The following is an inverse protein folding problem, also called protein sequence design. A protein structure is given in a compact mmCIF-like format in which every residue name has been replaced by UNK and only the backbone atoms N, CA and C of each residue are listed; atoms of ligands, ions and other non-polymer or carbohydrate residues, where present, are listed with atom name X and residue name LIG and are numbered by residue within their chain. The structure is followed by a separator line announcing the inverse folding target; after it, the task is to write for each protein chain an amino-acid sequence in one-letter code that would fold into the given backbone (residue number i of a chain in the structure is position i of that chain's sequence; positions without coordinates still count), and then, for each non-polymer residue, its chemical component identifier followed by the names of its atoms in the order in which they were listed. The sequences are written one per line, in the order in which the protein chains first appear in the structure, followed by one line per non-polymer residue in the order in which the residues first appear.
data_IF_967196780516
#
_entry.id   IF_967196780516
#
_cell.length_a   1.000
_cell.length_b   1.000
_cell.length_c   1.000
_cell.angle_alpha   90.00
_cell.angle_beta   90.00
_cell.angle_gamma   90.00
#
_symmetry.space_group_name_H-M   'P 1'
#
loop_
_entity.id
_entity.type
_entity.pdbx_description
1 polymer ?
#
# COMPACT_ATOMS: atom_id res chain seq x y z
N UNK A 1 -4.16 49.47 23.11
CA UNK A 1 -2.92 48.85 22.94
C UNK A 1 -4.22 47.39 23.24
N UNK A 2 -5.24 47.17 23.53
CA UNK A 2 -6.23 45.99 24.09
C UNK A 2 -6.46 45.37 23.13
N UNK A 3 -6.89 45.73 21.52
CA UNK A 3 -7.03 45.35 20.43
C UNK A 3 -6.18 44.49 19.75
N UNK A 4 -4.78 44.46 19.64
CA UNK A 4 -4.11 43.32 19.18
C UNK A 4 -3.86 41.73 19.80
N UNK A 5 -4.13 41.97 21.55
CA UNK A 5 -3.83 40.91 22.51
C UNK A 5 -4.90 40.07 22.20
N UNK A 6 -6.29 40.27 21.73
CA UNK A 6 -6.93 39.76 21.32
C UNK A 6 -7.29 39.06 20.25
N UNK A 7 -6.43 39.56 19.24
CA UNK A 7 -6.63 38.97 18.05
C UNK A 7 -5.09 38.18 17.96
N UNK A 8 -4.45 38.05 18.76
CA UNK A 8 -3.07 36.83 19.02
C UNK A 8 -3.59 35.54 19.65
N UNK A 9 -4.64 36.01 20.53
CA UNK A 9 -4.98 35.12 21.81
C UNK A 9 -6.02 33.97 20.44
N UNK A 10 -6.86 34.80 20.10
CA UNK A 10 -8.29 33.85 18.83
C UNK A 10 -7.44 33.56 18.14
N UNK A 11 -6.27 33.51 17.58
CA UNK A 11 -5.66 32.92 16.03
C UNK A 11 -4.70 31.25 16.81
N UNK A 12 -4.37 32.00 18.26
CA UNK A 12 -3.31 31.05 18.73
C UNK A 12 -4.56 29.68 19.51
N UNK A 13 -5.92 29.75 19.48
CA UNK A 13 -6.81 28.80 19.73
C UNK A 13 -7.32 28.79 18.41
N UNK A 14 -7.28 29.36 17.42
CA UNK A 14 -8.03 28.65 15.94
C UNK A 14 -6.40 27.49 15.52
N UNK A 15 -5.67 28.07 15.96
CA UNK A 15 -4.02 27.23 15.32
C UNK A 15 -3.93 25.53 16.27
N UNK A 16 -4.28 25.70 17.85
CA UNK A 16 -4.88 24.67 18.47
C UNK A 16 -5.90 23.61 18.05
N UNK A 17 -6.81 24.18 17.93
CA UNK A 17 -8.10 23.64 17.33
C UNK A 17 -7.76 22.54 16.30
N UNK A 18 -7.22 23.94 15.07
CA UNK A 18 -7.25 23.13 13.94
C UNK A 18 -5.57 21.80 13.92
N UNK A 19 -4.73 22.12 14.42
CA UNK A 19 -4.14 20.95 14.72
C UNK A 19 -4.52 19.69 15.63
N UNK A 20 -5.43 20.06 16.81
CA UNK A 20 -6.91 19.09 17.04
C UNK A 20 -7.45 18.02 15.83
N UNK A 21 -8.22 18.77 15.46
CA UNK A 21 -8.63 18.34 14.37
C UNK A 21 -7.86 17.59 12.87
N UNK A 22 -6.54 17.94 12.67
CA UNK A 22 -5.93 17.40 12.25
C UNK A 22 -5.64 16.20 12.44
N UNK A 23 -4.98 16.29 13.96
CA UNK A 23 -4.79 14.71 14.54
C UNK A 23 -6.16 13.41 14.45
N UNK A 24 -6.98 14.15 14.88
CA UNK A 24 -8.57 13.22 14.92
C UNK A 24 -8.39 12.91 13.36
N UNK A 25 -8.01 13.36 12.48
CA UNK A 25 -8.65 13.18 11.19
C UNK A 25 -7.23 12.19 10.57
N UNK A 26 -6.62 12.11 11.18
CA UNK A 26 -5.03 11.69 10.88
C UNK A 26 -5.66 9.81 11.97
N UNK A 27 -5.57 10.11 13.07
CA UNK A 27 -6.27 8.85 13.50
C UNK A 27 -7.52 7.83 13.07
N UNK A 28 -8.43 9.17 12.54
CA UNK A 28 -9.56 8.30 11.73
C UNK A 28 -9.01 7.44 10.46
N UNK A 29 -8.19 7.75 9.65
CA UNK A 29 -7.73 7.68 8.60
C UNK A 29 -6.79 6.35 8.67
N UNK A 30 -6.03 6.11 9.68
CA UNK A 30 -5.13 5.26 10.57
C UNK A 30 -6.24 3.90 10.65
N UNK A 31 -7.37 4.55 11.58
CA UNK A 31 -8.11 3.65 12.13
C UNK A 31 -9.17 2.69 10.88
N UNK A 32 -9.55 3.40 9.90
CA UNK A 32 -9.81 3.12 8.66
C UNK A 32 -9.05 2.63 7.84
N UNK A 33 -7.48 2.69 7.60
CA UNK A 33 -6.73 1.96 6.91
C UNK A 33 -6.51 0.56 7.29
N UNK A 34 -6.61 0.26 8.95
CA UNK A 34 -6.18 -0.60 9.83
C UNK A 34 -7.16 -1.56 9.59
N UNK A 35 -8.60 -1.06 9.77
CA UNK A 35 -9.67 -2.05 9.40
C UNK A 35 -9.83 -2.42 8.49
N UNK A 36 -9.59 -1.76 7.43
CA UNK A 36 -9.66 -2.45 6.00
C UNK A 36 -8.93 -3.60 5.11
N UNK A 37 -7.88 -3.20 6.16
CA UNK A 37 -6.12 -4.47 6.01
C UNK A 37 -6.78 -5.55 6.74
N UNK A 38 -7.00 -5.48 8.03
CA UNK A 38 -7.74 -5.92 9.11
C UNK A 38 -8.63 -7.23 8.29
N UNK A 39 -9.70 -6.41 8.13
CA UNK A 39 -10.99 -7.21 7.75
C UNK A 39 -10.96 -8.12 6.34
N UNK A 40 -9.82 -7.39 5.51
CA UNK A 40 -9.56 -8.03 4.76
C UNK A 40 -8.63 -9.76 4.58
N UNK A 41 -7.36 -9.16 5.26
CA UNK A 41 -7.07 -10.50 5.92
C UNK A 41 -7.55 -11.61 6.65
N UNK A 42 -8.76 -11.31 7.45
CA UNK A 42 -9.64 -12.04 8.21
C UNK A 42 -10.88 -12.87 6.98
N UNK A 43 -10.72 -11.69 6.24
CA UNK A 43 -12.30 -12.66 5.33
C UNK A 43 -11.47 -14.12 4.13
N UNK A 44 -9.82 -13.42 4.14
CA UNK A 44 -9.02 -14.26 3.37
C UNK A 44 -8.91 -15.81 4.22
N UNK A 45 -8.29 -15.46 5.74
CA UNK A 45 -8.09 -16.64 6.72
C UNK A 45 -9.30 -17.53 6.45
N UNK A 46 -10.55 -16.91 7.28
CA UNK A 46 -11.72 -17.22 6.98
C UNK A 46 -12.33 -18.34 5.45
N UNK A 47 -12.03 -18.33 4.47
CA UNK A 47 -12.11 -18.43 2.97
C UNK A 47 -11.30 -20.06 3.15
N UNK A 48 -9.98 -19.51 3.62
CA UNK A 48 -9.07 -20.52 3.57
C UNK A 48 -9.35 -21.62 4.69
N UNK A 49 -9.64 -21.67 6.03
CA UNK A 49 -10.47 -22.31 6.99
C UNK A 49 -11.74 -22.88 6.13
N UNK A 50 -12.35 -22.67 5.75
CA UNK A 50 -13.52 -23.10 4.73
C UNK A 50 -12.69 -23.81 4.22
N UNK A 51 -11.89 -24.15 2.73
CA UNK A 51 -11.41 -24.95 2.20
C UNK A 51 -10.61 -25.67 2.71
N UNK A 52 -10.17 -25.63 3.78
CA UNK A 52 -9.39 -26.69 4.87
C UNK A 52 -10.27 -27.77 5.13
N UNK A 53 -11.56 -27.45 5.88
CA UNK A 53 -13.08 -28.32 6.52
C UNK A 53 -13.37 -28.88 5.21
N UNK A 54 -13.49 -28.63 3.80
CA UNK A 54 -14.05 -28.91 3.03
C UNK A 54 -12.91 -30.21 2.64
N UNK A 55 -11.44 -29.47 2.70
CA UNK A 55 -10.80 -30.96 1.87
C UNK A 55 -10.24 -31.62 2.63
N UNK A 56 -10.53 -31.52 4.38
CA UNK A 56 -11.06 -32.59 5.79
C UNK A 56 -11.47 -33.57 5.54
N UNK A 57 -12.71 -33.16 5.20
CA UNK A 57 -14.03 -33.81 5.04
C UNK A 57 -13.99 -35.01 4.00
N UNK A 58 -13.54 -33.86 2.80
CA UNK A 58 -13.33 -35.11 1.30
C UNK A 58 -12.01 -36.16 1.82
N UNK A 59 -11.30 -35.98 2.56
CA UNK A 59 -9.93 -36.82 3.01
C UNK A 59 -9.02 -36.26 1.67
N UNK A 60 -9.33 -35.59 1.48
CA UNK A 60 -7.80 -34.68 0.81
C UNK A 60 -7.07 -34.21 0.98
N UNK A 61 -5.74 -35.13 1.70
CA UNK A 61 -4.76 -34.85 2.50
C UNK A 61 -3.69 -33.54 1.93
N UNK A 62 -3.10 -33.51 0.90
CA UNK A 62 -3.11 -32.78 0.15
C UNK A 62 -3.06 -30.97 -0.16
N UNK A 63 -4.63 -31.17 -0.86
CA UNK A 63 -5.17 -29.89 -0.26
C UNK A 63 -5.28 -29.16 0.94
N UNK A 64 -5.69 -30.20 1.93
CA UNK A 64 -5.81 -29.35 3.33
C UNK A 64 -4.12 -28.84 3.82
N UNK A 65 -3.01 -29.71 3.78
CA UNK A 65 -1.79 -29.46 4.20
C UNK A 65 -1.42 -27.87 3.26
N UNK A 66 -1.62 -27.93 1.70
CA UNK A 66 -1.63 -26.38 1.39
C UNK A 66 -2.58 -25.54 2.01
N UNK A 67 -3.85 -25.68 2.29
CA UNK A 67 -4.25 -24.73 3.13
C UNK A 67 -4.12 -24.46 4.49
N UNK A 68 -3.20 -25.33 5.15
CA UNK A 68 -2.67 -25.33 6.39
C UNK A 68 -1.58 -24.09 5.99
N UNK A 69 -0.95 -23.82 4.68
CA UNK A 69 0.19 -23.05 4.22
C UNK A 69 -0.08 -22.05 4.74
N UNK A 70 -1.34 -21.93 3.65
CA UNK A 70 -2.01 -20.61 2.93
C UNK A 70 -2.00 -20.14 4.44
N UNK A 71 -2.98 -20.66 5.01
CA UNK A 71 -3.73 -20.35 6.54
C UNK A 71 -2.11 -19.51 7.57
N UNK A 72 -1.37 -20.41 7.37
CA UNK A 72 -0.04 -19.83 8.34
C UNK A 72 0.71 -18.43 7.71
N UNK A 73 1.03 -17.85 6.36
CA UNK A 73 1.53 -17.37 5.63
C UNK A 73 0.51 -16.13 5.65
N UNK A 74 -0.80 -15.62 5.05
CA UNK A 74 -1.67 -15.49 5.44
C UNK A 74 -1.93 -14.46 7.40
N UNK A 75 -1.73 -15.64 8.23
CA UNK A 75 -1.28 -14.77 9.61
C UNK A 75 -0.58 -14.36 9.80
N UNK A 76 0.88 -14.50 9.22
CA UNK A 76 2.43 -13.76 9.29
C UNK A 76 1.75 -12.68 8.79
N UNK A 77 1.28 -12.84 7.44
CA UNK A 77 1.53 -11.27 6.79
C UNK A 77 0.84 -10.50 7.04
N UNK A 78 -0.75 -11.02 7.60
CA UNK A 78 -2.10 -9.74 8.54
C UNK A 78 -0.77 -9.50 9.65
N UNK A 79 -0.46 -10.06 10.54
CA UNK A 79 0.38 -9.66 11.82
C UNK A 79 1.62 -8.55 10.90
N UNK A 80 2.52 -8.89 10.20
CA UNK A 80 3.58 -7.83 9.54
C UNK A 80 3.03 -6.82 9.14
N UNK A 81 2.07 -6.42 8.39
CA UNK A 81 1.20 -5.28 7.96
C UNK A 81 0.83 -4.36 8.78
N UNK A 82 -0.08 -5.00 10.18
CA UNK A 82 -0.64 -4.39 11.31
C UNK A 82 0.78 -3.91 11.96
N UNK A 83 1.75 -4.50 12.09
CA UNK A 83 2.84 -3.93 13.06
C UNK A 83 3.69 -3.01 11.72
N UNK A 84 3.78 -3.30 10.59
CA UNK A 84 4.23 -2.29 9.58
C UNK A 84 3.46 -1.00 9.96
N UNK A 85 1.79 -0.83 9.72
CA UNK A 85 1.18 0.29 9.79
C UNK A 85 1.29 1.04 11.44
N UNK A 86 1.46 0.44 12.28
CA UNK A 86 1.51 0.65 13.69
C UNK A 86 2.97 1.39 13.93
N UNK A 87 4.45 0.94 12.87
CA UNK A 87 5.98 1.49 12.70
C UNK A 87 5.31 2.45 12.10
N UNK A 88 4.68 2.93 10.73
CA UNK A 88 4.67 3.80 10.11
C UNK A 88 4.08 5.24 10.65
N UNK A 89 2.72 4.63 11.78
CA UNK A 89 2.39 5.73 12.40
C UNK A 89 2.70 6.37 13.23
N UNK A 90 3.77 5.85 13.69
CA UNK A 90 4.83 6.70 14.83
C UNK A 90 5.72 7.91 13.96
N UNK A 91 6.00 7.87 13.14
CA UNK A 91 6.29 8.50 12.34
C UNK A 91 5.53 9.69 11.59
N UNK A 92 5.16 11.05 11.81
CA UNK A 92 4.51 11.94 11.71
C UNK A 92 4.60 12.07 9.60
N UNK A 93 3.67 11.60 9.36
CA UNK A 93 3.81 11.45 7.87
C UNK A 93 3.21 13.38 7.23
N UNK A 94 4.03 14.16 7.41
CA UNK A 94 3.71 15.32 6.87
C UNK A 94 4.40 16.06 5.30
N UNK A 95 4.07 16.80 5.28
CA UNK A 95 4.32 16.52 3.27
C UNK A 95 5.55 16.63 2.87
N UNK A 96 6.39 16.32 4.08
CA UNK A 96 7.93 16.83 4.27
C UNK A 96 8.72 15.52 4.19
N UNK A 97 7.73 14.43 4.64
CA UNK A 97 8.23 13.05 5.09
C UNK A 97 8.01 11.92 3.93
N UNK A 98 7.03 12.15 3.21
CA UNK A 98 6.89 11.16 2.01
C UNK A 98 7.59 10.42 1.42
N UNK A 99 8.25 11.46 1.00
CA UNK A 99 10.09 10.90 -0.02
C UNK A 99 10.52 9.94 1.12
N UNK A 100 10.94 10.56 2.15
CA UNK A 100 11.41 10.07 3.48
C UNK A 100 11.16 8.56 3.31
N UNK A 101 9.41 8.25 4.01
CA UNK A 101 8.85 7.00 4.14
C UNK A 101 9.01 6.09 2.97
N UNK A 102 8.88 6.47 1.75
CA UNK A 102 9.20 5.88 0.47
C UNK A 102 10.82 5.51 0.57
N UNK A 103 11.81 5.79 1.08
CA UNK A 103 12.93 5.73 0.62
C UNK A 103 13.48 4.76 1.95
N UNK A 104 12.64 4.43 3.04
CA UNK A 104 12.85 3.96 3.96
C UNK A 104 12.18 2.32 3.92
N UNK A 105 10.60 2.40 3.33
CA UNK A 105 10.13 1.34 2.86
C UNK A 105 10.94 0.47 1.67
N UNK A 106 11.86 0.97 0.60
CA UNK A 106 12.71 0.98 -0.52
C UNK A 106 13.98 -0.06 0.39
N UNK A 107 14.38 0.67 0.82
CA UNK A 107 15.78 0.31 1.83
C UNK A 107 15.61 -0.64 2.73
N UNK A 108 14.39 -1.37 3.32
CA UNK A 108 13.90 -2.54 3.73
C UNK A 108 13.74 -3.32 3.19
N UNK A 109 13.13 -3.43 2.18
CA UNK A 109 12.74 -4.43 1.11
C UNK A 109 13.94 -4.84 0.30
N UNK A 110 15.07 -4.23 0.18
CA UNK A 110 16.10 -4.59 -0.48
C UNK A 110 16.97 -5.06 0.79
N UNK A 111 17.42 -4.42 2.41
CA UNK A 111 17.59 -5.63 3.28
C UNK A 111 17.30 -7.05 3.76
N UNK A 112 15.63 -6.98 3.22
CA UNK A 112 15.15 -8.30 3.41
C UNK A 112 14.96 -9.37 2.38
N UNK A 113 14.90 -8.83 1.17
CA UNK A 113 14.76 -9.89 0.15
C UNK A 113 16.20 -9.91 -0.58
N UNK A 114 17.44 -9.11 -0.36
CA UNK A 114 18.57 -9.24 -1.41
C UNK A 114 18.31 -8.66 -2.82
N UNK A 115 17.23 -8.51 -2.86
CA UNK A 115 16.78 -7.96 -4.47
C UNK A 115 17.13 -6.58 -4.22
N UNK A 116 18.14 -5.86 -5.58
CA UNK A 116 18.83 -4.86 -5.67
C UNK A 116 17.82 -3.67 -5.81
N UNK A 117 17.39 -2.46 -5.56
CA UNK A 117 16.28 -1.37 -5.63
C UNK A 117 17.47 -0.44 -6.19
N UNK A 118 16.42 0.27 -7.40
CA UNK A 118 17.09 1.32 -7.95
C UNK A 118 15.72 2.53 -7.93
N UNK A 119 15.90 3.32 -7.53
CA UNK A 119 14.78 4.63 -7.60
C UNK A 119 15.02 6.25 -7.77
N UNK A 120 14.13 6.26 -8.44
CA UNK A 120 14.10 7.28 -9.36
C UNK A 120 12.92 8.39 -9.24
N UNK A 121 13.24 9.55 -8.72
CA UNK A 121 12.42 10.50 -8.34
C UNK A 121 12.40 12.22 -8.79
N UNK A 122 11.36 12.42 -9.34
CA UNK A 122 11.04 13.69 -9.64
C UNK A 122 10.00 14.38 -8.84
N UNK A 123 9.87 15.16 -8.07
CA UNK A 123 8.97 16.09 -7.37
C UNK A 123 9.21 17.30 -7.35
N UNK A 124 8.81 18.03 -8.38
CA UNK A 124 8.20 19.53 -8.91
C UNK A 124 6.97 20.27 -8.84
N UNK A 125 6.12 19.09 -8.81
CA UNK A 125 4.99 19.37 -8.91
C UNK A 125 3.90 19.56 -7.71
N UNK A 126 2.26 19.67 -7.71
CA UNK A 126 1.56 20.04 -6.65
C UNK A 126 1.92 18.81 -5.59
N UNK A 127 2.16 19.36 -4.12
CA UNK A 127 1.77 18.79 -3.18
C UNK A 127 0.66 17.57 -3.11
N UNK A 128 1.38 16.41 -2.53
CA UNK A 128 0.19 15.10 -2.41
C UNK A 128 -0.78 14.96 -1.05
N UNK A 129 -1.98 15.09 -0.96
CA UNK A 129 -2.74 15.19 0.42
C UNK A 129 -2.23 14.30 1.31
N UNK A 130 -2.66 13.93 2.41
CA UNK A 130 -2.37 12.80 3.18
C UNK A 130 -3.11 11.23 2.87
N UNK A 131 -4.49 12.10 2.63
CA UNK A 131 -4.60 10.00 2.01
C UNK A 131 -4.45 9.54 0.30
N UNK A 132 -3.96 10.47 -0.36
CA UNK A 132 -3.22 10.31 -1.48
C UNK A 132 -2.23 9.45 -1.12
N UNK A 133 -1.17 10.68 -0.02
CA UNK A 133 0.16 9.78 0.11
C UNK A 133 -0.03 7.98 0.96
N UNK A 134 -0.66 8.13 1.61
CA UNK A 134 -1.33 7.11 2.32
C UNK A 134 -1.49 5.67 1.49
N UNK A 135 -2.42 6.23 0.64
CA UNK A 135 -3.15 5.09 -0.56
C UNK A 135 -2.00 5.10 -1.54
N UNK A 136 -0.66 5.83 -2.19
CA UNK A 136 -0.05 5.07 -2.78
C UNK A 136 1.11 4.70 -1.82
N UNK A 137 1.52 4.86 -0.49
CA UNK A 137 2.29 3.64 0.22
C UNK A 137 2.12 2.34 -0.02
N UNK A 138 0.18 2.41 0.51
CA UNK A 138 0.42 0.82 0.83
C UNK A 138 0.17 0.26 -0.98
N UNK A 139 -0.17 1.00 -2.12
CA UNK A 139 0.16 0.54 -3.29
C UNK A 139 1.27 -0.06 -3.20
N UNK A 140 2.35 1.03 -2.84
CA UNK A 140 3.95 0.55 -3.33
C UNK A 140 4.20 -0.75 -2.20
N UNK A 141 3.90 -0.82 -0.62
CA UNK A 141 3.99 -1.73 -0.25
C UNK A 141 3.36 -2.96 -0.92
N UNK A 142 2.43 -3.14 -0.85
CA UNK A 142 1.81 -4.69 -2.22
C UNK A 142 2.51 -4.83 -3.00
N UNK A 143 2.66 -3.91 -3.77
CA UNK A 143 3.51 -4.40 -5.36
C UNK A 143 4.99 -5.06 -4.85
N UNK A 144 5.42 -4.41 -3.50
CA UNK A 144 7.08 -5.23 -3.41
C UNK A 144 6.58 -6.39 -2.16
N UNK A 145 5.62 -6.60 -1.80
CA UNK A 145 4.94 -7.72 -1.41
C UNK A 145 4.99 -9.27 -2.43
N UNK A 146 4.29 -8.05 -3.48
CA UNK A 146 3.91 -9.96 -4.82
C UNK A 146 5.45 -10.16 -5.34
N UNK A 147 5.94 -8.31 -5.22
CA UNK A 147 7.41 -8.93 -5.83
C UNK A 147 8.63 -10.03 -4.75
N UNK A 148 8.37 -10.09 -3.58
CA UNK A 148 9.17 -10.80 -2.65
C UNK A 148 8.55 -12.30 -2.96
N UNK A 149 6.83 -12.55 -3.05
CA UNK A 149 6.26 -13.66 -2.81
C UNK A 149 6.30 -14.27 -4.05
N UNK A 150 6.15 -13.82 -5.29
CA UNK A 150 5.94 -14.77 -6.33
C UNK A 150 6.82 -14.21 -7.37
N UNK A 151 7.69 -13.40 -7.20
CA UNK A 151 8.26 -12.64 -8.87
C UNK A 151 9.99 -13.48 -9.36
N UNK A 152 10.54 -13.97 -8.47
CA UNK A 152 11.81 -14.23 -8.37
C UNK A 152 12.72 -13.21 -8.87
N UNK A 153 12.41 -11.80 -8.55
CA UNK A 153 13.18 -11.05 -9.26
C UNK A 153 14.27 -10.60 -8.78
N UNK A 154 15.41 -10.07 -9.45
CA UNK A 154 16.89 -9.69 -8.99
C UNK A 154 16.77 -7.93 -8.71
N UNK A 155 16.38 -7.55 -9.90
CA UNK A 155 16.28 -6.02 -9.61
C UNK A 155 14.81 -5.32 -9.47
N UNK A 156 14.34 -4.47 -9.19
CA UNK A 156 12.96 -3.58 -8.65
C UNK A 156 13.47 -2.45 -8.96
N UNK A 157 12.92 -1.37 -9.91
CA UNK A 157 12.77 -0.38 -10.16
C UNK A 157 11.36 0.84 -10.23
N UNK A 158 11.96 1.51 -9.12
CA UNK A 158 10.85 2.66 -8.96
C UNK A 158 10.53 3.84 -9.12
N UNK A 159 9.62 4.31 -9.87
CA UNK A 159 9.81 5.89 -10.47
C UNK A 159 8.93 6.56 -10.19
N UNK A 160 8.70 7.44 -9.91
CA UNK A 160 7.99 8.51 -9.11
C UNK A 160 8.31 10.16 -9.66
N UNK A 161 7.20 10.17 -10.35
CA UNK A 161 7.38 11.43 -11.30
C UNK A 161 6.04 12.34 -10.75
N UNK A 162 6.09 13.72 -10.54
CA UNK A 162 4.99 14.64 -9.76
C UNK A 162 5.31 16.01 -10.40
N UNK A 163 5.61 16.08 -11.65
CA UNK A 163 5.80 17.41 -12.42
C UNK A 163 4.38 17.75 -13.17
N UNK A 164 3.31 16.80 -13.58
CA UNK A 164 2.50 16.88 -14.06
C UNK A 164 1.14 16.15 -13.20
N UNK A 165 0.98 15.18 -13.65
CA UNK A 165 0.07 14.19 -13.26
C UNK A 165 1.26 13.15 -12.20
N UNK A 166 0.80 12.90 -11.23
CA UNK A 166 1.56 12.27 -10.45
C UNK A 166 1.57 10.69 -10.70
N UNK A 167 3.00 9.94 -11.09
CA UNK A 167 2.90 8.74 -11.69
C UNK A 167 4.30 7.88 -10.29
N UNK A 168 3.45 6.82 -10.59
CA UNK A 168 4.14 5.50 -9.58
C UNK A 168 4.57 3.96 -10.54
N UNK A 169 5.53 4.03 -11.01
CA UNK A 169 5.82 2.94 -11.58
C UNK A 169 7.18 2.14 -10.85
N UNK A 170 6.10 0.98 -10.80
CA UNK A 170 7.45 0.02 -10.01
C UNK A 170 7.29 -1.21 -11.09
N UNK A 171 9.27 -1.99 -11.40
CA UNK A 171 8.88 -2.73 -12.21
C UNK A 171 10.07 -3.47 -11.80
N UNK A 172 9.64 -4.85 -12.03
CA UNK A 172 10.58 -5.99 -11.37
C UNK A 172 11.28 -6.68 -13.14
N UNK A 173 12.17 -7.33 -12.43
CA UNK A 173 12.69 -8.56 -13.88
C UNK A 173 12.43 -9.79 -13.39
N UNK A 174 11.51 -10.13 -12.58
CA UNK A 174 10.88 -11.59 -12.50
C UNK A 174 10.51 -12.26 -13.19
N UNK A 175 9.76 -13.42 -13.20
CA UNK A 175 9.04 -14.57 -13.61
C UNK A 175 7.45 -13.95 -14.82
N UNK A 176 7.52 -13.17 -13.79
CA UNK A 176 5.75 -12.27 -14.68
C UNK A 176 5.02 -13.30 -14.42
N UNK A 177 3.87 -12.98 -15.26
CA UNK A 177 2.72 -13.55 -15.01
C UNK A 177 1.92 -13.62 -16.12
N UNK A 178 1.10 -14.53 -16.97
CA UNK A 178 -0.35 -14.14 -18.03
C UNK A 178 -1.49 -13.65 -17.42
N UNK A 179 -2.23 -12.37 -17.52
CA UNK A 179 -3.11 -11.80 -16.43
C UNK A 179 -4.21 -13.02 -16.99
N UNK A 180 -4.52 -13.70 -18.42
CA UNK A 180 -5.28 -13.97 -18.68
C UNK A 180 -5.63 -15.94 -18.34
N UNK A 181 -4.32 -16.23 -17.24
CA UNK A 181 -4.76 -17.37 -16.61
C UNK A 181 -4.80 -17.18 -15.71
N UNK A 182 -4.56 -16.00 -15.11
CA UNK A 182 -4.85 -15.92 -13.40
C UNK A 182 -6.40 -16.44 -12.94
N UNK A 183 -6.58 -17.07 -12.74
CA UNK A 183 -7.27 -18.12 -12.02
C UNK A 183 -7.85 -17.66 -10.67
N UNK A 184 -9.59 -16.95 -11.11
CA UNK A 184 -10.29 -16.14 -9.98
C UNK A 184 -10.52 -17.08 -8.83
N UNK A 185 -9.99 -18.22 -8.38
CA UNK A 185 -9.59 -18.55 -6.93
C UNK A 185 -8.82 -18.40 -6.32
N UNK A 186 -7.52 -18.05 -6.89
CA UNK A 186 -5.81 -17.65 -6.23
C UNK A 186 -6.05 -16.97 -5.41
N UNK A 187 -5.04 -16.43 -4.15
CA UNK A 187 -5.15 -15.53 -3.31
C UNK A 187 -4.50 -14.10 -3.98
N UNK A 188 -3.98 -14.34 -5.21
CA UNK A 188 -3.52 -13.39 -5.82
C UNK A 188 -4.30 -12.17 -6.64
N UNK A 189 -5.27 -12.62 -6.51
CA UNK A 189 -6.50 -11.68 -7.14
C UNK A 189 -6.54 -10.55 -5.78
N UNK A 190 -6.98 -11.19 -5.14
CA UNK A 190 -7.21 -10.35 -3.31
C UNK A 190 -6.20 -8.55 -3.67
N UNK A 191 -5.00 -9.35 -3.62
CA UNK A 191 -4.55 -7.80 -3.66
C UNK A 191 -4.36 -6.90 -4.83
N UNK A 192 -4.33 -7.91 -5.92
CA UNK A 192 -4.32 -6.72 -7.19
C UNK A 192 -5.92 -6.24 -6.72
N UNK A 193 -6.75 -6.51 -6.45
CA UNK A 193 -8.31 -6.08 -5.96
C UNK A 193 -7.97 -4.89 -5.26
N UNK A 194 -7.37 -5.18 -4.06
CA UNK A 194 -6.83 -3.90 -3.15
C UNK A 194 -6.27 -2.76 -3.63
N UNK A 195 -5.58 -2.80 -4.51
CA UNK A 195 -4.43 -1.99 -4.93
C UNK A 195 -5.33 -1.09 -5.94
N UNK A 196 -6.35 -2.00 -6.89
CA UNK A 196 -7.19 -1.11 -7.85
C UNK A 196 -7.99 -0.25 -7.21
N UNK A 197 -9.24 -0.86 -5.74
CA UNK A 197 -10.30 -0.19 -4.88
C UNK A 197 -9.05 1.17 -4.06
N UNK A 198 -8.28 1.02 -3.62
CA UNK A 198 -6.98 1.93 -3.18
C UNK A 198 -6.87 3.43 -4.04
N UNK A 199 -6.41 2.82 -5.55
CA UNK A 199 -6.17 3.82 -6.55
C UNK A 199 -7.57 4.61 -6.66
N UNK A 200 -9.03 3.92 -6.81
CA UNK A 200 -10.39 4.38 -6.92
C UNK A 200 -10.02 5.25 -5.75
N UNK A 201 -10.12 4.93 -4.73
CA UNK A 201 -10.40 6.02 -3.54
C UNK A 201 -9.76 7.40 -3.32
N UNK A 202 -8.40 7.53 -4.70
CA UNK A 202 -7.68 8.40 -4.24
C UNK A 202 -7.84 9.20 -6.39
N UNK A 203 -8.73 7.91 -6.85
CA UNK A 203 -9.49 8.91 -8.17
C UNK A 203 -8.00 8.93 -9.15
N UNK A 204 -7.33 7.66 -8.62
CA UNK A 204 -5.99 7.61 -9.62
C UNK A 204 -6.17 6.41 -10.58
N UNK A 205 -5.39 5.80 -11.51
CA UNK A 205 -5.58 4.75 -12.74
C UNK A 205 -4.40 3.91 -12.17
N UNK A 206 -4.83 2.47 -11.67
CA UNK A 206 -3.55 1.57 -11.55
C UNK A 206 -4.02 0.77 -12.91
N UNK A 207 -2.90 0.42 -13.28
CA UNK A 207 -2.37 -1.06 -14.55
C UNK A 207 -1.52 -1.52 -13.97
N UNK A 208 -1.48 -2.87 -14.47
CA UNK A 208 -0.88 -3.72 -14.07
C UNK A 208 -0.41 -4.43 -15.31
N UNK A 209 0.65 -4.84 -15.94
CA UNK A 209 1.37 -5.09 -16.73
C UNK A 209 2.53 -5.99 -16.43
N UNK A 210 2.36 -7.25 -17.08
CA UNK A 210 2.86 -8.59 -17.15
C UNK A 210 3.01 -9.34 -17.87
N UNK A 211 4.32 -10.33 -18.33
CA UNK A 211 4.09 -11.32 -19.27
C UNK A 211 5.35 -12.27 -18.73
N UNK A 212 5.17 -13.56 -18.86
CA UNK A 212 5.82 -15.13 -18.51
C UNK A 212 7.46 -14.85 -18.85
N UNK A 213 8.06 -14.51 -18.13
CA UNK A 213 10.18 -14.42 -18.46
C UNK A 213 9.89 -12.65 -18.46
N UNK A 214 8.98 -11.51 -18.55
CA UNK A 214 9.55 -10.42 -18.61
C UNK A 214 9.09 -9.63 -18.06
N UNK A 215 9.00 -10.34 -16.72
CA UNK A 215 8.43 -9.50 -14.81
C UNK A 215 7.23 -8.53 -15.11
N UNK A 216 7.07 -7.54 -14.28
CA UNK A 216 5.79 -6.97 -13.85
C UNK A 216 5.59 -5.56 -13.91
N UNK A 217 5.21 -4.73 -14.52
CA UNK A 217 5.10 -3.10 -13.89
C UNK A 217 4.01 -2.98 -13.40
N UNK A 218 3.91 -2.20 -12.60
CA UNK A 218 2.70 -1.21 -11.76
C UNK A 218 2.83 -0.15 -11.87
N UNK A 219 1.69 0.55 -12.61
CA UNK A 219 1.52 2.19 -13.00
C UNK A 219 0.62 2.91 -12.02
N UNK A 220 0.63 3.87 -11.50
CA UNK A 220 -0.50 4.03 -10.56
C UNK A 220 -0.39 5.80 -11.59
N UNK A 221 -1.22 5.94 -11.34
CA UNK A 221 -1.59 7.39 -12.59
C UNK A 221 -2.47 8.07 -11.86
N UNK A 222 -2.11 9.18 -11.12
CA UNK A 222 -2.91 10.12 -10.34
C UNK A 222 -3.02 11.58 -11.15
N UNK A 223 -4.54 11.74 -11.89
CA UNK A 223 -4.29 13.10 -13.24
C UNK A 223 -4.10 14.23 -12.02
N UNK A 224 -3.50 15.30 -12.11
CA UNK A 224 -3.81 16.41 -11.46
C UNK A 224 -4.57 16.98 -11.19
N UNK A 225 -5.84 17.20 -12.22
CA UNK A 225 -7.05 17.74 -11.83
C UNK A 225 -8.74 16.90 -11.21
N UNK A 226 -7.69 15.42 -10.50
CA UNK A 226 -8.18 14.95 -9.64
C UNK A 226 -7.79 15.08 -8.16
N UNK A 227 -6.66 15.82 -8.06
CA UNK A 227 -6.24 16.23 -6.77
C UNK A 227 -7.03 17.30 -6.20
N UNK A 228 -7.37 16.71 -4.86
CA UNK A 228 -7.80 17.48 -3.93
C UNK A 228 -6.96 18.95 -3.33
N UNK A 229 -6.99 19.71 -3.42
CA UNK A 229 -6.11 20.78 -3.03
C UNK A 229 -6.32 21.42 -1.59
N UNK A 230 -5.70 21.32 -0.63
CA UNK A 230 -6.04 21.75 0.74
C UNK A 230 -6.29 22.58 0.70
#
# INVERSE_FOLDING_TARGET
MSGQLGVSIVNSRLEQERRLLAVLQERNLIAQGLHDSIAQALTFLNLQVQMLETAFYADQKEQAEENIRFIKDGVQECYEDVRELLLNFRTKISNKDFPEAVSTLLARFERQTKINVSAKWRDEGAALNDDEQLQIIFILQESLSNIRKHSLAHNVTVSIDNRQDFTLIIRDDGVGFDPAHLDALSGEHVGMGIMRERAQRIRAELEVSSKPDEGTTVTLTLPKQNRTFS
#
